data_IF_850884800104
#
_entry.id   IF_850884800104
#
_cell.length_a   1.000
_cell.length_b   1.000
_cell.length_c   1.000
_cell.angle_alpha   90.00
_cell.angle_beta   90.00
_cell.angle_gamma   90.00
#
_symmetry.space_group_name_H-M   'P 1'
#
loop_
_entity.id
_entity.type
_entity.pdbx_description
1 polymer ?
#
# COMPACT_ATOMS: atom_id res chain seq x y z
N UNK A 1 10.07 -23.25 -1.56
CA UNK A 1 9.15 -21.98 -0.62
C UNK A 1 8.70 -22.77 0.44
N UNK A 2 9.73 -24.13 1.06
CA UNK A 2 9.20 -24.84 2.20
C UNK A 2 9.47 -24.08 3.90
N UNK A 3 9.67 -22.68 3.38
CA UNK A 3 10.36 -21.81 4.64
C UNK A 3 9.14 -20.37 5.16
N UNK A 4 8.50 -20.15 3.78
CA UNK A 4 8.36 -18.55 2.92
C UNK A 4 7.12 -18.25 4.49
N UNK A 5 7.40 -16.75 4.98
CA UNK A 5 6.60 -16.41 5.79
C UNK A 5 5.64 -14.77 5.46
N UNK A 6 4.61 -14.72 5.12
CA UNK A 6 4.16 -13.43 4.67
C UNK A 6 3.39 -12.54 5.71
N UNK A 7 3.68 -11.24 5.90
CA UNK A 7 2.72 -10.60 6.53
C UNK A 7 1.90 -9.38 5.52
N UNK A 8 0.56 -9.87 6.01
CA UNK A 8 -0.20 -8.71 5.10
C UNK A 8 -1.33 -8.07 5.88
N UNK A 9 -1.25 -6.80 5.11
CA UNK A 9 -1.94 -5.54 5.91
C UNK A 9 -3.40 -6.01 5.44
N UNK A 10 -4.50 -5.04 6.32
CA UNK A 10 -5.89 -4.85 5.89
C UNK A 10 -6.65 -6.33 5.43
N UNK A 11 -6.46 -7.65 6.47
CA UNK A 11 -6.89 -8.72 5.66
C UNK A 11 -8.34 -9.12 6.26
N UNK A 12 -8.82 -8.26 7.30
CA UNK A 12 -10.22 -8.62 7.52
C UNK A 12 -11.20 -8.64 6.35
N UNK A 13 -11.13 -8.45 5.19
CA UNK A 13 -12.20 -8.03 3.99
C UNK A 13 -11.59 -7.97 2.68
N UNK A 14 -12.41 -8.67 1.54
CA UNK A 14 -11.51 -7.79 0.32
C UNK A 14 -9.73 -8.46 -0.32
N UNK A 15 -9.72 -7.39 -0.83
CA UNK A 15 -8.51 -8.15 -1.36
C UNK A 15 -7.45 -8.38 -0.45
N UNK A 16 -7.20 -7.83 0.34
CA UNK A 16 -6.11 -8.30 1.78
C UNK A 16 -6.24 -9.72 1.82
N UNK A 17 -8.21 -9.95 2.61
CA UNK A 17 -8.51 -11.42 2.87
C UNK A 17 -8.15 -12.68 1.62
N UNK A 18 -8.30 -12.04 0.40
CA UNK A 18 -7.94 -13.51 -0.34
C UNK A 18 -6.33 -13.32 -0.53
N UNK A 19 -6.01 -12.04 -0.56
CA UNK A 19 -4.43 -12.48 -0.98
C UNK A 19 -4.05 -13.15 0.71
N UNK A 20 -4.13 -13.23 1.82
CA UNK A 20 -4.01 -14.52 2.74
C UNK A 20 -4.03 -15.77 2.50
N UNK A 21 -5.46 -16.09 1.86
CA UNK A 21 -5.97 -16.97 1.63
C UNK A 21 -5.38 -18.03 0.36
N UNK A 22 -4.98 -16.66 -0.69
CA UNK A 22 -4.11 -17.91 -1.92
C UNK A 22 -2.43 -17.68 -1.52
N UNK A 23 -1.74 -16.94 -0.21
CA UNK A 23 -0.41 -17.28 0.34
C UNK A 23 -0.32 -18.71 1.13
N UNK A 24 -1.81 -18.60 1.82
CA UNK A 24 -1.72 -20.22 2.75
C UNK A 24 -2.01 -21.28 1.26
N UNK A 25 -2.50 -20.99 0.34
CA UNK A 25 -2.47 -22.09 -0.84
C UNK A 25 -1.75 -22.13 -1.32
N UNK A 26 -0.45 -21.50 -1.47
CA UNK A 26 0.51 -21.64 -2.74
C UNK A 26 1.98 -21.88 -1.57
N UNK A 27 1.80 -22.42 -0.12
CA UNK A 27 2.44 -22.89 0.52
C UNK A 27 3.42 -22.17 1.58
N UNK A 28 2.61 -21.18 1.75
CA UNK A 28 3.40 -20.40 3.01
C UNK A 28 2.71 -20.61 4.23
N UNK A 29 3.98 -21.24 4.87
CA UNK A 29 4.06 -22.18 5.97
C UNK A 29 3.78 -21.15 7.54
N UNK A 30 3.31 -19.82 6.96
CA UNK A 30 2.73 -18.79 7.54
C UNK A 30 2.31 -17.38 7.58
N UNK A 31 1.64 -16.87 8.31
CA UNK A 31 0.80 -15.55 6.84
C UNK A 31 0.47 -14.87 8.10
N UNK A 32 0.64 -14.03 9.06
CA UNK A 32 0.80 -12.98 9.59
C UNK A 32 -0.77 -11.93 8.98
N UNK A 33 -2.10 -12.43 9.79
CA UNK A 33 -3.11 -11.55 9.52
C UNK A 33 -3.45 -10.52 10.28
N UNK A 34 -3.49 -9.30 9.61
CA UNK A 34 -3.78 -8.14 10.61
C UNK A 34 -4.94 -7.29 10.33
N UNK A 35 -5.39 -6.64 11.20
CA UNK A 35 -6.11 -5.62 11.17
C UNK A 35 -6.50 -4.84 12.40
N UNK A 36 -7.66 -4.09 12.73
CA UNK A 36 -7.50 -2.87 13.85
C UNK A 36 -7.95 -3.65 15.04
N UNK A 37 -8.81 -4.65 14.91
CA UNK A 37 -9.27 -5.16 16.38
C UNK A 37 -8.55 -6.56 16.29
N UNK A 38 -7.94 -7.44 17.42
CA UNK A 38 -7.54 -8.07 17.72
C UNK A 38 -8.87 -9.46 17.06
N UNK A 39 -10.01 -9.06 18.08
CA UNK A 39 -11.46 -10.19 17.81
C UNK A 39 -11.33 -10.38 16.56
N UNK A 40 -12.05 -9.08 15.73
CA UNK A 40 -11.51 -9.10 14.29
C UNK A 40 -11.00 -9.96 13.27
N UNK A 41 -9.82 -9.58 14.05
CA UNK A 41 -8.61 -10.56 13.10
C UNK A 41 -8.56 -11.66 13.43
N UNK A 42 -9.21 -12.49 14.75
CA UNK A 42 -9.08 -14.17 15.23
C UNK A 42 -10.18 -14.42 13.96
N UNK A 43 -11.40 -14.35 14.68
CA UNK A 43 -12.40 -14.45 13.32
C UNK A 43 -11.96 -14.42 12.21
N UNK A 44 -11.58 -13.68 11.53
CA UNK A 44 -10.17 -13.54 10.06
C UNK A 44 -9.85 -14.81 10.10
N UNK A 45 -8.86 -15.17 10.90
CA UNK A 45 -7.90 -16.63 10.99
C UNK A 45 -9.11 -17.65 11.04
N UNK A 46 -9.72 -17.73 11.76
CA UNK A 46 -10.98 -19.06 11.78
C UNK A 46 -11.49 -19.03 10.47
N UNK A 47 -11.80 -18.02 9.96
CA UNK A 47 -12.69 -18.10 8.27
C UNK A 47 -11.60 -18.51 7.81
N UNK A 48 -10.34 -17.85 7.48
CA UNK A 48 -9.55 -18.37 6.84
C UNK A 48 -9.47 -20.11 6.70
N UNK A 49 -8.36 -20.95 8.21
CA UNK A 49 -8.42 -21.90 8.80
C UNK A 49 -9.53 -22.38 7.86
N UNK A 50 -10.72 -22.78 8.05
CA UNK A 50 -11.57 -23.49 7.95
C UNK A 50 -12.08 -23.32 5.90
N UNK A 51 -11.56 -22.50 5.50
CA UNK A 51 -12.02 -22.27 3.64
C UNK A 51 -10.55 -22.84 3.27
N UNK A 52 -9.25 -22.86 4.19
CA UNK A 52 -8.09 -23.50 2.88
C UNK A 52 -7.62 -24.64 4.03
N UNK A 53 -8.26 -25.21 4.98
CA UNK A 53 -8.03 -26.43 5.94
C UNK A 53 -6.46 -26.03 6.42
N UNK A 54 -6.00 -25.13 6.39
CA UNK A 54 -4.52 -24.49 6.64
C UNK A 54 -4.41 -24.24 8.17
N UNK A 55 -3.55 -24.73 9.10
CA UNK A 55 -3.32 -23.89 10.25
C UNK A 55 -1.84 -22.70 9.95
N UNK A 56 -2.07 -21.98 9.16
CA UNK A 56 -0.78 -21.42 9.15
C UNK A 56 -1.03 -19.54 9.11
N UNK A 57 -2.53 -19.56 9.76
CA UNK A 57 -2.23 -18.15 9.98
C UNK A 57 -2.43 -17.82 11.40
N UNK A 58 -1.52 -16.44 11.32
CA UNK A 58 -1.09 -15.95 12.57
C UNK A 58 -1.82 -14.60 13.54
N UNK A 59 -3.09 -14.11 14.09
CA UNK A 59 -3.06 -12.82 14.18
C UNK A 59 -2.42 -11.65 14.68
N UNK A 60 -2.56 -10.57 14.08
CA UNK A 60 -1.86 -9.76 14.16
C UNK A 60 -2.56 -8.92 14.73
N UNK A 61 -2.46 -7.74 15.65
CA UNK A 61 -3.28 -6.03 16.19
C UNK A 61 -2.57 -5.13 14.85
N UNK A 62 -3.09 -4.77 14.42
CA UNK A 62 -2.69 -3.26 13.77
C UNK A 62 -2.94 -2.23 13.40
N UNK A 63 -3.41 -1.05 13.83
CA UNK A 63 -4.53 -0.48 13.00
C UNK A 63 -2.88 1.10 12.80
N UNK A 64 -2.90 1.56 11.51
CA UNK A 64 -2.09 2.20 10.83
C UNK A 64 -2.04 3.79 11.25
N UNK A 65 -2.78 3.99 11.60
CA UNK A 65 -3.45 5.07 11.83
C UNK A 65 -2.79 5.75 12.96
N UNK A 66 -1.87 4.88 13.82
CA UNK A 66 -1.89 4.83 15.47
C UNK A 66 -0.63 4.22 15.88
N UNK A 67 0.54 5.44 15.67
CA UNK A 67 2.00 4.99 16.14
C UNK A 67 2.09 3.96 17.00
N UNK A 68 1.82 3.78 18.42
CA UNK A 68 1.57 3.32 19.43
C UNK A 68 1.21 1.72 19.06
N UNK A 69 0.07 1.77 18.09
CA UNK A 69 -0.19 0.21 17.58
C UNK A 69 0.83 -0.68 16.68
N UNK A 70 1.44 0.45 15.67
CA UNK A 70 2.74 0.19 14.86
C UNK A 70 3.72 -0.23 16.02
N UNK A 71 4.44 0.66 16.90
CA UNK A 71 5.02 0.14 17.36
C UNK A 71 4.73 -1.66 18.12
N UNK A 72 3.45 -1.66 18.76
CA UNK A 72 3.02 -2.93 19.83
C UNK A 72 3.26 -3.78 18.52
N UNK A 73 2.72 -3.73 17.28
CA UNK A 73 2.92 -5.03 16.07
C UNK A 73 4.70 -5.01 16.37
N UNK A 74 5.38 -4.44 15.87
CA UNK A 74 6.61 -4.62 15.68
C UNK A 74 7.40 -5.49 16.64
N UNK A 75 7.13 -4.67 18.07
CA UNK A 75 7.25 -5.49 19.03
C UNK A 75 7.16 -7.00 19.64
N UNK A 76 5.70 -7.40 18.98
CA UNK A 76 5.28 -8.68 18.55
C UNK A 76 6.15 -9.37 17.83
N UNK A 77 6.46 -9.00 16.58
CA UNK A 77 7.30 -9.34 15.52
C UNK A 77 9.14 -9.49 16.04
N UNK A 78 9.59 -8.67 16.79
CA UNK A 78 10.14 -8.69 17.48
C UNK A 78 10.44 -9.93 18.38
N UNK A 79 9.48 -10.12 19.07
CA UNK A 79 9.72 -11.14 20.05
C UNK A 79 9.24 -12.59 19.54
N UNK A 80 9.18 -12.76 17.94
CA UNK A 80 8.93 -13.65 17.66
C UNK A 80 10.26 -14.31 16.98
N UNK A 81 10.95 -13.33 16.18
CA UNK A 81 12.42 -13.02 15.62
C UNK A 81 12.22 -14.23 14.12
N UNK A 82 10.98 -13.99 13.63
CA UNK A 82 10.75 -14.89 12.49
C UNK A 82 10.89 -13.59 11.42
N UNK A 83 11.89 -14.08 10.69
CA UNK A 83 11.93 -13.50 8.98
C UNK A 83 11.01 -12.89 7.90
N UNK A 84 10.20 -11.82 7.57
CA UNK A 84 9.11 -11.97 6.43
C UNK A 84 9.73 -12.36 5.36
N UNK A 85 9.75 -13.07 4.33
CA UNK A 85 10.09 -13.41 3.43
C UNK A 85 8.97 -12.22 2.25
N UNK A 86 7.80 -11.92 2.69
CA UNK A 86 6.83 -11.40 1.86
C UNK A 86 5.68 -10.97 2.62
N UNK A 87 6.14 -9.17 2.08
CA UNK A 87 5.53 -8.08 2.86
C UNK A 87 4.26 -7.07 2.08
N UNK A 88 2.73 -7.84 2.22
CA UNK A 88 2.00 -7.44 1.43
C UNK A 88 1.15 -5.85 2.44
N UNK A 89 1.71 -4.55 2.01
CA UNK A 89 1.00 -3.14 2.59
C UNK A 89 0.18 -3.10 1.58
N UNK A 90 -1.70 -3.92 1.86
CA UNK A 90 -2.31 -3.93 1.09
C UNK A 90 -3.40 -2.96 1.70
N UNK A 91 -3.18 -2.78 3.48
CA UNK A 91 -4.89 -1.88 3.90
C UNK A 91 -4.48 -0.60 3.15
N UNK A 92 -5.23 0.19 2.95
CA UNK A 92 -6.19 1.42 2.48
C UNK A 92 -7.45 1.94 2.55
N UNK A 93 -7.41 3.11 2.25
CA UNK A 93 -8.90 3.37 2.52
C UNK A 93 -9.55 4.58 1.00
N UNK A 94 -10.59 4.60 0.68
CA UNK A 94 -11.30 5.65 -0.05
C UNK A 94 -11.60 6.75 0.65
N UNK A 95 -11.18 7.96 0.00
CA UNK A 95 -12.13 8.94 0.93
C UNK A 95 -13.13 9.30 0.80
N UNK A 96 -13.62 10.11 1.74
CA UNK A 96 -15.03 10.25 2.11
C UNK A 96 -15.61 11.52 1.49
N UNK A 97 -16.60 11.78 1.01
CA UNK A 97 -16.95 13.15 0.68
C UNK A 97 -16.68 14.55 1.55
N UNK A 98 -16.20 14.27 2.62
CA UNK A 98 -15.78 15.00 3.66
C UNK A 98 -14.37 14.73 4.37
N UNK A 99 -14.07 15.56 4.48
CA UNK A 99 -12.21 15.70 4.61
C UNK A 99 -12.10 15.16 5.86
N UNK A 100 -11.13 14.15 6.32
CA UNK A 100 -10.61 13.47 7.62
C UNK A 100 -9.62 13.59 7.69
N UNK A 101 -9.52 14.38 9.01
CA UNK A 101 -8.10 14.59 9.46
C UNK A 101 -7.33 13.68 10.55
N UNK A 102 -6.98 12.64 10.79
CA UNK A 102 -6.51 11.73 11.59
C UNK A 102 -5.69 12.25 12.93
N UNK A 103 -5.65 11.04 13.48
CA UNK A 103 -4.63 11.84 14.93
C UNK A 103 -3.59 11.84 14.50
N UNK A 104 -2.87 11.35 13.36
CA UNK A 104 -1.68 11.88 13.40
C UNK A 104 -1.50 12.71 12.15
N UNK A 105 -2.40 13.71 12.08
CA UNK A 105 -2.36 15.23 11.64
C UNK A 105 -2.47 14.63 10.31
N UNK A 106 -2.68 13.99 9.77
CA UNK A 106 -2.75 13.40 7.93
C UNK A 106 -3.87 13.57 7.47
N UNK A 107 -4.28 13.57 6.49
CA UNK A 107 -5.48 13.01 5.38
C UNK A 107 -5.88 11.77 5.77
N UNK A 108 -7.04 11.64 5.70
CA UNK A 108 -7.64 10.01 6.04
C UNK A 108 -7.02 8.89 4.58
N UNK A 109 -7.09 9.36 3.48
CA UNK A 109 -6.50 8.33 2.58
C UNK A 109 -4.76 8.35 2.61
N UNK A 110 -4.53 9.19 3.54
CA UNK A 110 -2.45 8.96 3.25
C UNK A 110 -2.47 8.30 4.59
N UNK A 111 -2.98 8.13 5.31
CA UNK A 111 -2.65 8.09 6.76
C UNK A 111 -2.50 6.29 6.87
N UNK A 112 -2.82 5.01 5.83
CA UNK A 112 -2.42 4.32 5.81
C UNK A 112 -0.71 3.44 5.22
N UNK A 113 -0.13 5.03 3.98
CA UNK A 113 1.08 5.20 3.58
C UNK A 113 2.32 5.32 4.98
N UNK A 114 1.50 6.30 5.85
CA UNK A 114 1.99 6.58 7.05
C UNK A 114 2.68 5.43 7.98
N UNK A 115 1.83 4.91 8.46
CA UNK A 115 1.93 3.69 9.34
C UNK A 115 2.45 2.79 8.20
N UNK A 116 2.39 2.39 7.07
CA UNK A 116 3.11 1.52 6.15
C UNK A 116 4.77 1.64 6.19
N UNK A 117 4.88 2.89 5.56
CA UNK A 117 6.32 3.37 6.07
C UNK A 117 6.71 3.17 7.43
N UNK A 118 6.43 3.43 8.55
CA UNK A 118 6.79 3.26 10.27
C UNK A 118 6.71 1.93 9.94
N UNK A 119 6.27 0.72 9.51
CA UNK A 119 6.10 -0.86 9.91
C UNK A 119 7.22 -1.16 8.72
N UNK A 120 7.23 -0.48 8.06
CA UNK A 120 8.54 -1.04 7.03
C UNK A 120 9.54 -0.73 7.59
N UNK A 121 10.42 0.73 7.63
CA UNK A 121 11.08 0.80 8.69
C UNK A 121 11.72 0.49 9.51
N UNK A 122 10.89 0.00 10.76
CA UNK A 122 10.43 -0.60 12.05
C UNK A 122 11.36 -2.15 12.01
N UNK A 123 10.70 -2.84 10.54
CA UNK A 123 10.86 -4.69 10.33
C UNK A 123 12.80 -4.38 9.38
N UNK A 124 12.46 -3.45 8.68
CA UNK A 124 14.33 -2.91 8.18
C UNK A 124 15.07 -3.22 9.23
N UNK A 125 15.13 -2.06 10.38
CA UNK A 125 15.85 -1.83 11.57
C UNK A 125 16.20 -3.07 12.13
N UNK A 126 14.74 -3.80 12.95
CA UNK A 126 15.06 -4.81 13.76
C UNK A 126 15.38 -6.24 12.86
N UNK A 127 15.66 -6.33 11.48
CA UNK A 127 16.73 -7.77 10.90
C UNK A 127 15.18 -8.21 10.50
N UNK A 128 13.78 -7.70 10.57
CA UNK A 128 13.20 -9.10 9.98
C UNK A 128 12.44 -8.88 8.74
N UNK A 129 13.00 -8.42 7.99
CA UNK A 129 12.50 -8.90 6.31
C UNK A 129 14.26 -9.91 6.29
N UNK A 130 13.39 -11.03 5.12
CA UNK A 130 14.47 -11.70 5.01
C UNK A 130 15.62 -11.37 3.71
N UNK A 131 16.69 -11.48 3.43
CA UNK A 131 17.90 -10.91 2.56
C UNK A 131 17.20 -10.97 1.09
N UNK A 132 16.22 -11.74 1.02
CA UNK A 132 15.58 -11.66 -0.40
C UNK A 132 13.91 -11.07 -0.63
N UNK A 133 13.89 -10.36 0.92
CA UNK A 133 12.13 -10.25 0.62
C UNK A 133 11.69 -9.63 -0.40
N UNK A 134 10.45 -9.52 -0.54
CA UNK A 134 9.38 -8.92 -1.78
C UNK A 134 8.51 -8.25 -0.78
N UNK A 135 8.50 -6.57 -1.43
CA UNK A 135 7.46 -6.05 -0.36
C UNK A 135 6.59 -5.06 -1.57
N UNK A 136 5.71 -5.66 -1.14
CA UNK A 136 4.27 -5.16 -2.31
C UNK A 136 3.06 -4.19 -1.57
N UNK A 137 3.39 -3.02 -2.52
CA UNK A 137 2.38 -2.03 -1.67
C UNK A 137 1.12 -1.47 -2.30
N UNK A 138 0.66 -1.44 -2.26
CA UNK A 138 -1.13 -1.19 -3.04
C UNK A 138 -1.09 0.04 -3.30
N UNK A 139 -1.19 0.31 -5.01
CA UNK A 139 -0.78 1.75 -5.39
C UNK A 139 -2.97 1.30 -6.39
N UNK A 140 -2.70 2.33 -7.08
CA UNK A 140 -4.16 1.79 -7.87
C UNK A 140 -3.80 2.63 -9.38
N UNK A 141 -4.91 2.38 -10.03
CA UNK A 141 -4.59 2.70 -11.93
C UNK A 141 -4.23 4.51 -11.63
N UNK A 142 -5.40 5.47 -11.26
CA UNK A 142 -5.10 6.70 -10.97
C UNK A 142 -3.82 7.32 -10.45
N UNK A 143 -3.12 6.44 -10.12
CA UNK A 143 -1.23 7.09 -10.36
C UNK A 143 -0.87 7.24 -11.43
N UNK A 144 -1.03 6.53 -12.65
CA UNK A 144 -0.78 6.89 -13.70
C UNK A 144 -1.06 7.86 -14.87
N UNK A 145 -2.15 8.32 -14.04
CA UNK A 145 -2.87 9.27 -14.59
C UNK A 145 -3.94 8.88 -16.13
N UNK A 146 -4.80 9.70 -16.57
CA UNK A 146 -5.74 9.56 -17.77
C UNK A 146 -6.75 8.97 -17.08
N UNK A 147 -6.88 8.53 -16.08
CA UNK A 147 -8.49 8.27 -15.51
C UNK A 147 -9.18 9.15 -15.19
N UNK A 148 -10.40 8.57 -15.87
CA UNK A 148 -11.25 10.25 -15.76
C UNK A 148 -11.90 9.87 -14.67
N UNK A 149 -12.10 11.43 -13.97
CA UNK A 149 -12.99 11.68 -12.48
C UNK A 149 -11.44 11.54 -11.51
N UNK A 150 -10.32 11.14 -12.02
CA UNK A 150 -9.49 11.43 -11.33
C UNK A 150 -8.44 12.10 -11.59
N UNK A 151 -7.72 13.35 -10.57
CA UNK A 151 -6.58 14.20 -11.39
C UNK A 151 -5.56 14.09 -10.32
N UNK A 152 -4.58 14.12 -9.73
CA UNK A 152 -3.76 13.84 -9.07
C UNK A 152 -2.94 15.79 -9.49
N UNK A 153 -2.41 15.92 -8.63
CA UNK A 153 -2.22 17.36 -8.23
C UNK A 153 -1.03 17.51 -9.01
N UNK A 154 -0.86 18.49 -9.57
CA UNK A 154 0.44 18.89 -10.41
C UNK A 154 1.75 19.92 -8.65
N UNK A 155 2.35 18.54 -9.08
CA UNK A 155 3.02 19.43 -7.58
C UNK A 155 4.17 20.31 -8.03
N UNK A 156 4.81 20.47 -8.96
CA UNK A 156 5.83 21.73 -9.26
C UNK A 156 4.75 22.58 -8.89
N UNK A 157 3.37 22.74 -9.32
CA UNK A 157 2.61 24.12 -9.41
C UNK A 157 2.29 24.32 -7.82
N UNK A 158 2.06 23.13 -7.16
CA UNK A 158 1.93 23.75 -5.91
C UNK A 158 2.95 23.52 -5.29
N UNK A 159 4.35 23.22 -5.53
CA UNK A 159 5.43 23.68 -4.84
C UNK A 159 5.78 24.87 -4.70
N UNK A 160 5.98 25.92 -6.42
CA UNK A 160 6.03 27.06 -6.19
C UNK A 160 5.31 27.86 -5.93
N UNK A 161 4.26 27.97 -4.45
CA UNK A 161 3.33 28.07 -3.59
C UNK A 161 4.41 28.22 -2.15
N UNK A 162 5.47 27.40 -2.37
CA UNK A 162 6.44 27.72 -1.38
C UNK A 162 7.29 28.10 -1.53
N UNK A 163 8.36 28.80 -0.23
CA UNK A 163 9.58 29.44 -0.64
C UNK A 163 10.36 28.50 -1.12
N UNK A 164 10.91 28.80 -2.28
CA UNK A 164 12.44 28.12 -3.05
C UNK A 164 11.80 27.27 -3.74
N UNK A 165 10.10 27.29 -3.78
CA UNK A 165 9.86 25.68 -4.54
C UNK A 165 9.99 24.63 -4.09
N UNK A 166 9.65 24.38 -2.76
CA UNK A 166 9.66 23.15 -1.63
C UNK A 166 8.98 22.26 -2.16
N UNK A 167 9.79 21.19 -3.21
CA UNK A 167 8.63 19.98 -3.34
C UNK A 167 8.60 19.41 -2.16
N UNK A 168 9.11 19.21 -1.33
CA UNK A 168 8.70 18.28 0.05
C UNK A 168 7.99 19.24 0.91
N UNK A 169 7.52 20.29 1.33
CA UNK A 169 7.00 21.03 1.55
C UNK A 169 5.18 20.75 0.85
N UNK A 170 5.18 21.14 -0.04
CA UNK A 170 3.92 20.43 -1.18
C UNK A 170 3.51 19.36 -0.98
N UNK A 171 4.59 18.08 -0.73
CA UNK A 171 3.99 16.86 -0.61
C UNK A 171 3.64 16.86 0.96
N UNK A 172 4.60 17.26 2.04
CA UNK A 172 3.56 17.64 3.43
C UNK A 172 2.94 18.13 3.50
N UNK A 173 2.24 19.34 2.71
CA UNK A 173 0.92 19.87 2.57
C UNK A 173 -0.75 18.84 1.94
N UNK A 174 0.18 18.06 0.87
CA UNK A 174 -0.64 17.17 0.13
C UNK A 174 -0.86 16.07 0.93
N UNK A 175 -0.06 14.97 1.73
CA UNK A 175 -0.53 14.53 3.16
C UNK A 175 -1.00 14.26 4.20
N UNK A 176 -1.19 15.79 4.68
CA UNK A 176 -1.84 16.57 5.53
C UNK A 176 -3.21 17.03 5.06
N UNK A 177 -3.69 17.45 3.80
CA UNK A 177 -4.26 18.25 3.08
C UNK A 177 -4.19 19.59 4.00
N UNK A 178 -3.21 20.39 3.69
CA UNK A 178 -2.48 21.89 4.32
C UNK A 178 -3.02 23.08 3.50
N UNK A 179 -2.31 23.89 3.79
CA UNK A 179 -2.28 25.22 2.84
C UNK A 179 -2.43 25.17 1.65
N UNK A 180 -2.37 25.83 0.62
CA UNK A 180 -2.66 25.47 -1.02
C UNK A 180 -3.39 24.11 -1.38
N UNK A 181 -3.52 23.22 -0.36
CA UNK A 181 -4.21 22.08 -1.00
C UNK A 181 -6.03 22.20 -0.96
N UNK A 182 -6.30 22.11 -2.26
CA UNK A 182 -8.26 22.24 -2.10
C UNK A 182 -8.82 20.63 -2.00
N UNK A 183 -8.96 20.25 -1.17
CA UNK A 183 -10.25 18.81 -0.96
C UNK A 183 -10.73 18.50 -2.37
N UNK A 184 -10.76 17.31 -2.40
CA UNK A 184 -11.61 16.48 -3.50
C UNK A 184 -11.34 15.16 -3.47
N UNK A 185 -12.50 14.35 -3.29
CA UNK A 185 -12.09 13.60 -2.84
C UNK A 185 -11.30 11.99 -3.64
N UNK A 186 -11.84 12.65 -4.83
CA UNK A 186 -11.15 11.74 -6.12
C UNK A 186 -9.25 12.04 -6.18
N UNK A 187 -9.46 13.54 -6.30
CA UNK A 187 -8.29 13.97 -6.38
C UNK A 187 -7.06 13.67 -4.93
N UNK A 188 -7.73 13.27 -4.15
CA UNK A 188 -7.14 13.01 -2.64
C UNK A 188 -6.25 11.13 -3.00
N UNK A 189 -7.58 10.75 -3.63
CA UNK A 189 -7.46 9.39 -3.55
C UNK A 189 -6.00 9.44 -4.59
N UNK A 190 -6.35 9.92 -6.17
CA UNK A 190 -5.13 10.26 -7.19
C UNK A 190 -3.61 10.45 -5.94
N UNK A 191 -3.83 11.03 -5.51
CA UNK A 191 -2.58 11.93 -4.76
C UNK A 191 -1.80 11.01 -4.11
N UNK A 192 -2.53 10.25 -3.07
CA UNK A 192 -2.21 9.16 -2.05
C UNK A 192 -1.76 7.75 -3.20
N UNK A 193 -2.46 7.64 -3.68
CA UNK A 193 -1.91 6.22 -5.08
C UNK A 193 -0.73 7.04 -5.75
N UNK A 194 -0.94 7.92 -6.46
CA UNK A 194 0.68 8.97 -6.99
C UNK A 194 1.73 8.94 -5.99
N UNK A 195 1.44 9.43 -4.36
CA UNK A 195 2.82 9.24 -3.70
C UNK A 195 3.34 7.87 -3.14
N UNK A 196 2.31 6.84 -3.48
CA UNK A 196 2.77 5.48 -2.82
C UNK A 196 3.84 5.36 -3.87
N UNK A 197 3.55 5.33 -4.96
CA UNK A 197 4.16 4.78 -5.98
C UNK A 197 5.58 5.32 -5.88
N UNK A 198 5.55 6.71 -5.84
CA UNK A 198 6.95 7.72 -6.07
C UNK A 198 7.61 7.00 -4.63
N UNK A 199 6.69 6.64 -3.33
CA UNK A 199 7.46 6.15 -1.97
C UNK A 199 8.37 5.06 -2.24
N UNK A 200 7.44 3.86 -3.19
CA UNK A 200 8.07 2.65 -3.63
C UNK A 200 9.73 2.73 -4.19
N UNK A 201 9.65 3.37 -4.96
CA UNK A 201 10.73 3.75 -5.97
C UNK A 201 11.66 4.84 -4.88
N UNK A 202 11.82 5.46 -4.27
CA UNK A 202 12.28 6.19 -3.42
C UNK A 202 13.19 4.80 -2.19
N UNK A 203 12.20 4.02 -1.82
CA UNK A 203 12.33 2.72 -0.89
C UNK A 203 13.63 1.83 -1.50
N UNK A 204 12.91 1.83 -2.88
CA UNK A 204 13.63 0.84 -3.89
C UNK A 204 15.28 1.14 -3.70
N UNK A 205 15.74 2.28 -3.73
CA UNK A 205 16.83 2.69 -3.94
C UNK A 205 17.65 2.54 -2.14
N UNK A 206 17.08 2.06 -1.30
CA UNK A 206 17.41 2.51 0.08
C UNK A 206 17.15 0.85 0.89
N UNK A 207 16.41 -0.03 0.09
CA UNK A 207 16.67 -1.11 0.40
C UNK A 207 18.55 -2.15 0.50
N UNK A 208 18.47 -2.66 1.01
CA UNK A 208 19.67 -3.98 1.10
C UNK A 208 19.84 -4.57 -0.30
N UNK A 209 20.80 -4.83 -0.58
CA UNK A 209 20.70 -5.68 -1.82
C UNK A 209 20.16 -7.33 -1.70
N UNK A 210 19.59 -7.54 -2.60
CA UNK A 210 18.77 -8.99 -2.64
C UNK A 210 17.02 -8.65 -2.53
N UNK A 211 17.10 -7.70 -1.22
CA UNK A 211 15.11 -7.31 -1.23
C UNK A 211 14.90 -6.15 -2.79
N UNK A 212 13.61 -6.33 -2.87
CA UNK A 212 12.68 -5.68 -3.87
C UNK A 212 11.60 -5.20 -3.08
N UNK A 213 11.22 -4.09 -4.08
CA UNK A 213 9.72 -3.17 -3.46
C UNK A 213 8.88 -2.73 -4.67
N UNK A 214 7.67 -2.98 -4.75
CA UNK A 214 6.79 -2.79 -6.15
C UNK A 214 5.77 -2.03 -5.62
N UNK A 215 5.19 -1.13 -6.25
CA UNK A 215 3.71 -0.58 -6.24
C UNK A 215 3.05 -1.10 -7.40
N UNK A 216 1.44 -1.72 -6.70
CA UNK A 216 1.10 -2.51 -7.73
C UNK A 216 -0.11 -2.15 -7.55
N UNK A 217 -0.83 -1.89 -8.55
CA UNK A 217 -2.45 -1.58 -8.71
C UNK A 217 -3.15 -3.25 -8.93
N UNK A 218 -4.20 -3.48 -7.64
CA UNK A 218 -5.14 -4.67 -7.86
C UNK A 218 -6.37 -4.26 -8.82
N UNK A 219 -6.47 -3.37 -9.22
CA UNK A 219 -7.31 -3.29 -10.79
C UNK A 219 -8.71 -2.84 -9.37
N UNK A 220 -9.32 -2.43 -10.99
CA UNK A 220 -10.77 -1.95 -10.59
C UNK A 220 -11.55 -3.73 -9.79
N UNK A 221 -11.70 -3.72 -8.12
CA UNK A 221 -12.32 -4.58 -7.82
C UNK A 221 -13.48 -4.24 -6.90
N UNK A 222 -14.96 -3.94 -7.50
CA UNK A 222 -15.56 -3.71 -6.94
C UNK A 222 -16.51 -4.19 -5.53
N UNK A 223 -16.23 -5.68 -5.29
CA UNK A 223 -17.20 -6.35 -4.40
C UNK A 223 -16.21 -6.58 -2.81
N UNK A 224 -15.46 -5.02 -2.83
CA UNK A 224 -14.71 -4.96 -1.41
C UNK A 224 -15.55 -3.78 -0.90
N UNK A 225 -15.26 -4.00 0.27
CA UNK A 225 -16.53 -2.74 1.27
C UNK A 225 -15.53 -1.06 1.17
N UNK A 226 -14.99 -1.14 -0.47
CA UNK A 226 -14.50 0.15 -0.98
C UNK A 226 -15.97 1.12 -1.45
N UNK A 227 -17.00 0.56 -2.24
CA UNK A 227 -18.38 1.35 -1.62
C UNK A 227 -18.91 0.98 -0.33
N UNK A 228 -18.72 0.89 0.33
CA UNK A 228 -19.07 1.71 2.04
C UNK A 228 -19.67 2.49 2.32
N UNK A 229 -18.67 3.65 2.04
CA UNK A 229 -18.88 5.05 1.87
C UNK A 229 -19.15 5.92 0.53
N UNK A 230 -19.59 5.27 -0.57
CA UNK A 230 -20.47 5.68 -1.51
C UNK A 230 -21.91 5.77 -1.80
N UNK A 231 -22.24 7.42 -1.88
CA UNK A 231 -23.43 7.75 -1.94
C UNK A 231 -24.71 6.44 -2.69
N UNK A 232 -25.86 6.59 -2.18
CA UNK A 232 -26.54 5.43 -2.66
C UNK A 232 -27.15 5.47 -4.25
N UNK A 233 -27.04 6.46 -4.90
CA UNK A 233 -27.15 6.70 -6.06
C UNK A 233 -25.45 5.31 -7.00
N UNK A 234 -24.60 5.40 -6.09
CA UNK A 234 -23.18 4.85 -6.27
C UNK A 234 -23.06 3.43 -6.08
N UNK A 235 -24.04 2.66 -5.16
CA UNK A 235 -23.86 1.87 -4.49
C UNK A 235 -24.90 0.77 -5.25
N UNK A 236 -26.04 1.98 -5.67
CA UNK A 236 -27.36 1.07 -6.39
C UNK A 236 -27.52 0.81 -7.52
N UNK A 237 -26.94 1.88 -8.40
CA UNK A 237 -27.14 2.25 -9.72
C UNK A 237 -25.69 2.17 -10.54
N UNK A 238 -24.67 2.84 -10.08
CA UNK A 238 -23.24 2.82 -11.04
C UNK A 238 -22.74 1.07 -10.62
N UNK A 239 -22.38 1.33 -9.62
CA UNK A 239 -21.74 -0.41 -9.29
C UNK A 239 -22.08 -1.68 -10.15
N UNK A 240 -23.40 -1.81 -9.98
CA UNK A 240 -24.31 -2.68 -10.80
C UNK A 240 -24.02 -2.73 -12.31
N UNK A 241 -24.38 -1.33 -12.85
CA UNK A 241 -24.05 -1.22 -14.12
C UNK A 241 -22.49 -1.81 -14.82
N UNK A 242 -21.38 -1.03 -13.96
CA UNK A 242 -20.07 -0.78 -14.00
C UNK A 242 -19.82 -2.78 -14.16
N UNK A 243 -20.37 -3.54 -13.00
CA UNK A 243 -19.88 -4.91 -13.10
C UNK A 243 -20.71 -6.03 -14.11
N UNK A 244 -21.35 -4.83 -15.09
CA UNK A 244 -21.93 -5.59 -16.56
C UNK A 244 -21.13 -5.34 -17.71
N UNK A 245 -20.02 -4.21 -17.59
CA UNK A 245 -19.50 -3.81 -18.40
C UNK A 245 -18.05 -5.03 -18.37
N UNK A 246 -18.05 -5.50 -19.10
CA UNK A 246 -16.69 -6.43 -19.73
C UNK A 246 -15.26 -5.91 -19.48
N UNK A 247 -14.35 -6.32 -18.56
CA UNK A 247 -13.02 -5.22 -18.12
C UNK A 247 -12.73 -4.42 -17.29
N UNK A 248 -14.45 -3.86 -16.95
CA UNK A 248 -14.26 -2.64 -15.68
C UNK A 248 -14.41 -3.10 -14.47
N UNK A 249 -14.66 -4.44 -14.12
CA UNK A 249 -14.55 -5.18 -12.51
C UNK A 249 -13.84 -6.40 -12.75
N UNK A 250 -13.04 -7.14 -11.45
CA UNK A 250 -12.79 -8.06 -11.29
C UNK A 250 -13.03 -8.57 -9.97
N UNK A 251 -12.79 -10.05 -9.50
CA UNK A 251 -13.12 -10.46 -8.11
C UNK A 251 -11.77 -10.19 -6.97
N UNK A 252 -12.02 -9.76 -6.23
CA UNK A 252 -10.94 -9.41 -4.93
C UNK A 252 -9.59 -10.85 -5.01
N UNK A 253 -10.31 -11.80 -5.33
CA UNK A 253 -9.41 -12.93 -5.74
C UNK A 253 -8.40 -12.76 -6.99
N UNK A 254 -8.92 -12.71 -8.42
CA UNK A 254 -8.17 -11.75 -9.42
C UNK A 254 -7.11 -11.03 -8.96
N UNK A 255 -7.68 -10.24 -8.19
CA UNK A 255 -6.98 -8.42 -7.68
C UNK A 255 -6.19 -9.19 -6.73
N UNK A 256 -6.23 -10.04 -6.04
CA UNK A 256 -4.81 -10.46 -4.85
C UNK A 256 -4.00 -11.20 -5.72
N UNK A 257 -4.05 -12.34 -7.04
CA UNK A 257 -3.04 -12.58 -7.65
C UNK A 257 -2.17 -11.92 -8.41
N UNK A 258 -2.44 -10.20 -8.21
CA UNK A 258 -1.27 -9.44 -8.73
C UNK A 258 -0.50 -9.32 -8.13
N UNK A 259 -0.97 -9.21 -6.61
CA UNK A 259 0.51 -9.17 -6.09
C UNK A 259 0.94 -9.68 -5.45
N UNK A 260 0.48 -11.41 -5.47
CA UNK A 260 1.14 -12.20 -5.83
C UNK A 260 2.21 -12.55 -6.36
N UNK A 261 1.82 -12.27 -8.03
CA UNK A 261 2.65 -12.19 -9.36
C UNK A 261 3.68 -10.86 -9.26
N UNK A 262 3.45 -10.10 -7.98
CA UNK A 262 4.73 -9.11 -8.56
C UNK A 262 5.91 -9.68 -7.12
N UNK A 263 5.54 -10.90 -6.26
CA UNK A 263 6.39 -11.42 -5.39
C UNK A 263 7.55 -12.40 -6.01
N UNK A 264 7.42 -12.73 -7.40
CA UNK A 264 8.17 -13.37 -8.18
C UNK A 264 8.76 -12.52 -9.15
N UNK A 265 8.75 -11.12 -9.18
CA UNK A 265 9.60 -10.43 -9.90
C UNK A 265 10.92 -9.82 -9.50
N UNK A 266 12.20 -9.96 -10.33
CA UNK A 266 13.11 -9.33 -9.76
C UNK A 266 13.61 -8.26 -9.30
N UNK A 267 14.80 -8.16 -8.57
CA UNK A 267 15.07 -6.86 -8.15
C UNK A 267 15.39 -5.86 -9.30
N UNK A 268 15.63 -5.91 -10.17
CA UNK A 268 15.96 -5.47 -11.75
C UNK A 268 14.96 -4.26 -11.79
N UNK A 269 13.30 -4.66 -11.52
CA UNK A 269 12.51 -4.07 -11.68
C UNK A 269 12.24 -3.29 -10.72
N UNK A 270 12.83 -3.27 -9.35
CA UNK A 270 12.20 -2.80 -8.07
C UNK A 270 12.40 -1.41 -8.09
N UNK A 271 11.03 -1.03 -7.57
CA UNK A 271 10.73 0.31 -7.55
C UNK A 271 9.44 0.60 -8.30
N UNK A 272 9.14 0.00 -9.15
CA UNK A 272 8.42 0.36 -10.35
C UNK A 272 6.71 -0.22 -9.91
N UNK A 273 6.01 0.67 -10.51
CA UNK A 273 4.96 0.69 -10.45
C UNK A 273 4.22 0.07 -11.63
N UNK A 274 3.47 -1.50 -10.99
CA UNK A 274 2.47 -2.22 -11.90
C UNK A 274 1.03 -2.11 -11.70
N UNK A 275 0.23 -1.72 -13.08
CA UNK A 275 -1.16 -1.53 -13.26
C UNK A 275 -1.58 -1.89 -14.61
N UNK A 276 -2.89 -1.92 -15.24
CA UNK A 276 -3.37 -2.55 -15.91
C UNK A 276 -3.12 -1.44 -17.35
N UNK A 277 -2.83 -2.46 -18.47
CA UNK A 277 -2.45 -1.37 -19.86
C UNK A 277 -3.27 -0.18 -20.06
N UNK A 278 -2.99 0.92 -20.00
CA UNK A 278 -3.47 2.26 -20.37
C UNK A 278 -4.91 2.04 -20.79
N UNK A 279 -5.56 2.42 -20.21
CA UNK A 279 -7.12 2.49 -20.49
C UNK A 279 -7.49 1.68 -20.33
N UNK A 280 -7.15 0.55 -19.69
CA UNK A 280 -7.81 -0.68 -18.86
C UNK A 280 -7.39 -0.84 -17.39
N UNK A 281 -8.61 -1.64 -16.85
CA UNK A 281 -8.98 -1.55 -15.25
C UNK A 281 -9.08 -3.02 -14.97
N UNK A 282 -8.77 -3.91 -15.34
CA UNK A 282 -8.01 -5.50 -15.29
C UNK A 282 -7.60 -6.09 -16.30
N UNK A 283 -7.10 -7.41 -15.99
CA UNK A 283 -6.07 -7.71 -17.43
C UNK A 283 -5.16 -7.82 -16.65
N UNK A 284 -3.71 -8.35 -17.12
CA UNK A 284 -2.56 -8.29 -16.60
C UNK A 284 -1.87 -7.19 -16.01
N UNK A 285 -0.93 -7.06 -15.25
CA UNK A 285 -0.11 -6.01 -14.91
C UNK A 285 1.01 -6.03 -15.78
N UNK A 286 1.51 -4.53 -16.48
CA UNK A 286 2.37 -4.11 -17.29
C UNK A 286 3.26 -2.77 -16.01
N UNK A 287 4.21 -2.54 -16.11
CA UNK A 287 5.48 -1.46 -15.60
C UNK A 287 4.80 -0.12 -16.11
N UNK A 288 4.40 0.81 -15.13
CA UNK A 288 4.33 2.26 -15.64
C UNK A 288 5.12 3.00 -16.01
N UNK A 289 5.32 4.12 -16.71
CA UNK A 289 6.32 4.38 -17.20
C UNK A 289 6.15 6.31 -17.55
N UNK A 290 5.11 6.14 -17.36
CA UNK A 290 4.73 7.55 -17.37
C UNK A 290 5.44 8.84 -16.91
N UNK A 291 6.18 9.86 -17.65
CA UNK A 291 7.27 10.54 -17.27
C UNK A 291 7.31 11.66 -15.56
N UNK A 292 5.80 11.81 -15.17
CA UNK A 292 5.45 11.45 -13.54
C UNK A 292 6.23 10.40 -12.78
N UNK A 293 5.68 9.83 -12.80
CA UNK A 293 6.27 8.43 -11.97
C UNK A 293 7.59 8.04 -11.93
N UNK A 294 8.44 8.59 -13.32
CA UNK A 294 9.76 8.56 -13.42
C UNK A 294 10.67 9.46 -12.64
N UNK A 295 10.12 10.85 -12.29
CA UNK A 295 10.80 11.72 -11.76
C UNK A 295 11.47 11.38 -10.14
N UNK A 296 12.58 11.31 -10.43
CA UNK A 296 13.31 11.39 -9.15
C UNK A 296 13.21 12.38 -8.02
N UNK A 297 12.93 13.23 -8.11
CA UNK A 297 13.07 14.99 -7.67
C UNK A 297 11.32 14.59 -6.93
N UNK A 298 10.86 14.19 -7.70
CA UNK A 298 9.16 14.09 -7.10
C UNK A 298 8.78 12.73 -6.12
N UNK A 299 9.77 11.87 -6.32
CA UNK A 299 10.44 10.56 -5.84
C UNK A 299 11.13 10.66 -4.56
N UNK A 300 11.82 11.48 -4.30
CA UNK A 300 12.40 11.44 -3.42
C UNK A 300 11.87 12.67 -2.19
N UNK A 301 11.41 13.81 -2.75
CA UNK A 301 10.32 14.76 -1.98
C UNK A 301 9.22 14.03 -1.24
N UNK A 302 8.93 13.11 -2.01
CA UNK A 302 7.29 12.09 -1.72
C UNK A 302 8.13 11.27 -0.58
N UNK A 303 9.23 10.81 -0.33
CA UNK A 303 10.29 9.57 0.50
C UNK A 303 10.36 10.69 1.96
N UNK A 304 11.32 12.18 1.57
CA UNK A 304 11.22 13.44 3.02
C UNK A 304 10.12 13.76 3.35
N UNK A 305 8.90 13.64 2.57
CA UNK A 305 7.66 14.45 3.23
C UNK A 305 7.35 13.11 4.46
N UNK A 306 7.11 11.77 3.69
CA UNK A 306 6.43 10.80 5.10
C UNK A 306 7.49 10.35 5.73
N UNK A 307 8.56 10.65 5.54
CA UNK A 307 9.64 10.26 7.02
C UNK A 307 9.27 11.62 7.69
N UNK A 308 9.16 12.87 7.38
CA UNK A 308 8.92 14.00 8.28
C UNK A 308 7.22 13.88 9.04
N UNK A 309 6.88 13.69 8.13
CA UNK A 309 5.48 13.08 8.91
C UNK A 309 5.17 12.07 9.66
N UNK A 310 5.59 11.08 9.47
CA UNK A 310 5.85 9.53 10.60
C UNK A 310 6.66 10.00 11.42
N UNK A 311 7.64 10.79 11.41
CA UNK A 311 8.62 10.84 12.55
C UNK A 311 9.82 9.96 12.35
N UNK A 312 10.10 8.96 11.09
CA UNK A 312 10.75 8.05 10.99
C UNK A 312 11.65 7.89 9.55
N UNK A 313 12.76 7.76 9.47
CA UNK A 313 13.27 7.87 8.34
C UNK A 313 14.43 6.53 8.54
N UNK A 314 14.56 5.87 7.14
CA UNK A 314 15.48 4.86 6.57
C UNK A 314 16.51 5.28 5.53
N UNK A 315 17.86 5.33 6.00
CA UNK A 315 18.67 6.09 4.81
C UNK A 315 19.48 5.13 4.27
N UNK A 316 19.95 5.03 3.01
CA UNK A 316 21.19 4.87 2.33
C UNK A 316 22.51 3.97 3.25
N UNK A 317 23.24 4.92 4.64
CA UNK A 317 23.57 4.69 5.14
C UNK A 317 23.59 2.94 6.48
N UNK A 318 22.13 3.50 6.92
CA UNK A 318 21.25 1.86 7.42
C UNK A 318 21.35 0.88 7.13
N UNK A 319 20.87 0.95 5.48
CA UNK A 319 20.63 -0.60 4.39
C UNK A 319 22.10 -0.61 4.39
N UNK A 320 23.13 0.00 4.00
CA UNK A 320 24.42 -0.87 4.23
C UNK A 320 24.94 -1.50 5.21
N UNK A 321 24.44 -1.25 6.48
CA UNK A 321 24.78 -1.78 7.78
C UNK A 321 23.75 -2.39 8.10
N UNK A 322 22.47 -2.75 7.74
CA UNK A 322 21.82 -3.94 7.46
C UNK A 322 22.31 -4.99 6.77
N UNK A 323 23.27 -4.64 5.69
CA UNK A 323 23.65 -5.84 4.32
C UNK A 323 24.91 -6.39 5.08
N UNK A 324 25.66 -5.68 6.43
CA UNK A 324 26.73 -6.49 6.53
C UNK A 324 26.63 -7.42 7.97
#
# INVERSE_FOLDING_TARGET
MEHSIALVTGTTSGVGYEAARLLASNGYRQVFVTGRSLARVQETVAQLAAQTTKQVFTPLALELDEPTSVQSALAELERRGQPIDFLLLNAGMVPGKRRVITAAGVEASQAPLIGHHQLTVGLLRANLLSPDARIVIASAEPARGGVPMFKYTDVDALAAKYDGGDLTAAMEALLRNGPNVKYAPNNAYADAKLIVAWWAAALARRLPSGMAVFAVSPGAATATNVGRNAGWAVKYLMIPIVNLIPGMNQTPETAARRYLQASDFGTDVSGQFFASAKGKFTGPIEAQRQPHLLDGANQEAAWQAVANVSGVNWSHAESLRAAS
#
